data_IF_884517825436
#
_entry.id   IF_884517825436
#
_cell.length_a   1.000
_cell.length_b   1.000
_cell.length_c   1.000
_cell.angle_alpha   90.00
_cell.angle_beta   90.00
_cell.angle_gamma   90.00
#
_symmetry.space_group_name_H-M   'P 1'
#
loop_
_entity.id
_entity.type
_entity.pdbx_description
1 polymer ?
#
# COMPACT_ATOMS: atom_id res chain seq x y z
N UNK A 1 89.45 -15.79 -24.73
CA UNK A 1 88.18 -16.48 -24.37
C UNK A 1 87.57 -15.86 -23.07
N UNK A 2 86.53 -14.84 -23.34
CA UNK A 2 85.89 -14.72 -22.11
C UNK A 2 84.63 -14.72 -22.30
N UNK A 3 84.00 -16.00 -21.08
CA UNK A 3 83.11 -16.06 -21.18
C UNK A 3 81.94 -14.82 -20.62
N UNK A 4 80.80 -14.29 -21.15
CA UNK A 4 79.98 -13.44 -20.79
C UNK A 4 78.71 -13.98 -20.02
N UNK A 5 79.12 -13.94 -18.72
CA UNK A 5 77.64 -14.65 -18.07
C UNK A 5 76.47 -13.42 -18.17
N UNK A 6 75.71 -13.54 -19.00
CA UNK A 6 73.76 -13.14 -18.71
C UNK A 6 73.06 -13.83 -17.37
N UNK A 7 73.19 -12.87 -17.10
CA UNK A 7 72.19 -12.41 -15.77
C UNK A 7 70.72 -12.20 -15.80
N UNK A 8 69.66 -13.40 -15.96
CA UNK A 8 68.72 -13.30 -16.19
C UNK A 8 67.51 -12.22 -15.26
N UNK A 9 67.34 -11.39 -15.12
CA UNK A 9 66.74 -11.05 -13.83
C UNK A 9 65.33 -11.17 -14.25
N UNK A 10 64.30 -12.36 -13.76
CA UNK A 10 62.83 -12.88 -13.78
C UNK A 10 62.22 -11.14 -12.40
N UNK A 11 61.60 -10.53 -13.28
CA UNK A 11 60.99 -9.31 -12.56
C UNK A 11 59.11 -10.11 -12.65
N UNK A 12 58.95 -10.92 -11.09
CA UNK A 12 58.05 -11.17 -10.65
C UNK A 12 56.58 -9.74 -10.75
N UNK A 13 55.91 -9.96 -11.66
CA UNK A 13 54.53 -8.71 -11.56
C UNK A 13 53.70 -9.09 -10.92
N UNK A 14 53.42 -9.05 -9.48
CA UNK A 14 52.61 -9.07 -8.65
C UNK A 14 50.92 -8.23 -9.09
N UNK A 15 50.39 -9.13 -9.90
CA UNK A 15 49.31 -8.08 -9.85
C UNK A 15 48.23 -8.91 -9.12
N UNK A 16 47.90 -7.31 -7.54
CA UNK A 16 47.17 -7.36 -7.24
C UNK A 16 45.58 -7.09 -8.00
N UNK A 17 44.91 -8.63 -8.09
CA UNK A 17 43.40 -8.53 -8.75
C UNK A 17 42.74 -7.78 -7.64
N UNK A 18 42.31 -6.52 -7.71
CA UNK A 18 41.12 -6.52 -7.35
C UNK A 18 39.86 -7.08 -7.76
N UNK A 19 39.77 -7.79 -6.59
CA UNK A 19 38.42 -8.21 -6.75
C UNK A 19 37.29 -7.07 -6.82
N UNK A 20 36.51 -6.77 -7.90
CA UNK A 20 35.45 -6.15 -7.57
C UNK A 20 34.68 -6.95 -7.11
N UNK A 21 34.45 -7.26 -5.91
CA UNK A 21 33.18 -8.41 -5.55
C UNK A 21 31.67 -7.69 -5.91
N UNK A 22 31.51 -8.57 -7.20
CA UNK A 22 29.99 -8.21 -7.10
C UNK A 22 29.34 -7.86 -6.11
N UNK A 23 28.90 -7.30 -5.74
CA UNK A 23 27.74 -6.63 -4.43
C UNK A 23 26.44 -7.97 -4.99
N UNK A 24 25.97 -8.67 -4.45
CA UNK A 24 25.56 -9.37 -4.78
C UNK A 24 23.81 -8.51 -4.96
N UNK A 25 22.70 -8.32 -5.65
CA UNK A 25 22.20 -7.12 -5.85
C UNK A 25 21.16 -7.62 -4.54
N UNK A 26 21.25 -6.83 -3.03
CA UNK A 26 20.25 -6.36 -2.45
C UNK A 26 18.60 -6.39 -2.67
N UNK A 27 17.80 -7.48 -2.93
CA UNK A 27 16.31 -7.10 -3.06
C UNK A 27 15.68 -7.66 -1.66
N UNK A 28 14.51 -7.06 -1.69
CA UNK A 28 14.08 -7.84 -0.52
C UNK A 28 12.43 -7.47 -0.96
N UNK A 29 11.09 -8.38 -0.35
CA UNK A 29 10.17 -8.57 -1.37
C UNK A 29 9.18 -7.96 -0.06
N UNK A 30 8.49 -6.88 -0.52
CA UNK A 30 7.48 -5.92 0.07
C UNK A 30 5.83 -6.48 -0.08
N UNK A 31 5.40 -7.34 0.89
CA UNK A 31 4.38 -7.50 0.45
C UNK A 31 3.07 -6.28 0.75
N UNK A 32 2.40 -5.72 -0.37
CA UNK A 32 1.50 -4.45 -0.28
C UNK A 32 0.10 -4.91 -0.71
N UNK A 33 -1.20 -3.26 -0.03
CA UNK A 33 -1.75 -3.80 -1.31
C UNK A 33 -2.08 -3.47 -2.86
N UNK A 34 -2.99 -3.12 -3.33
CA UNK A 34 -3.12 -3.17 -4.76
C UNK A 34 -3.59 -1.43 -4.50
N UNK A 35 -4.31 -1.18 -3.88
CA UNK A 35 -4.06 0.19 -3.62
C UNK A 35 -3.23 1.23 -3.46
N UNK A 36 -2.36 0.96 -2.85
CA UNK A 36 -1.37 1.14 -2.20
C UNK A 36 -0.35 1.61 -3.89
N UNK A 37 -0.23 0.00 -4.34
CA UNK A 37 0.65 0.24 -5.63
C UNK A 37 -0.68 1.41 -6.92
N UNK A 38 -1.23 0.97 -6.78
CA UNK A 38 -1.94 1.92 -7.78
C UNK A 38 -2.21 3.43 -7.68
N UNK A 39 -2.18 3.87 -6.16
CA UNK A 39 -1.39 5.15 -6.13
C UNK A 39 -0.64 5.13 -6.42
N UNK A 40 0.44 5.07 -6.88
CA UNK A 40 1.80 5.27 -7.66
C UNK A 40 2.84 5.92 -6.43
N UNK A 41 2.40 5.57 -5.16
CA UNK A 41 3.51 5.79 -4.58
C UNK A 41 4.96 5.10 -4.66
N UNK A 42 4.77 3.71 -4.75
CA UNK A 42 6.07 2.98 -4.58
C UNK A 42 6.71 3.33 -5.94
N UNK A 43 6.26 3.92 -6.70
CA UNK A 43 7.15 4.38 -8.08
C UNK A 43 7.77 5.53 -7.56
N UNK A 44 7.35 6.52 -7.00
CA UNK A 44 7.92 7.99 -6.35
C UNK A 44 8.88 7.48 -5.28
N UNK A 45 8.74 6.33 -3.99
CA UNK A 45 9.59 6.56 -3.34
C UNK A 45 10.66 5.49 -3.40
N UNK A 46 10.61 4.57 -4.06
CA UNK A 46 11.28 3.56 -3.85
C UNK A 46 12.73 3.74 -4.52
N UNK A 47 12.52 4.35 -5.63
CA UNK A 47 14.01 4.73 -6.31
C UNK A 47 14.50 6.11 -5.78
N UNK A 48 14.03 6.39 -4.80
CA UNK A 48 14.70 7.62 -3.63
C UNK A 48 15.36 6.76 -2.72
N UNK A 49 14.92 5.60 -2.27
CA UNK A 49 15.71 4.57 -1.44
C UNK A 49 16.69 3.64 -1.99
N UNK A 50 16.48 3.15 -3.24
CA UNK A 50 17.58 2.10 -4.21
C UNK A 50 18.58 2.75 -4.18
N UNK A 51 18.59 4.36 -4.49
CA UNK A 51 20.13 5.34 -5.02
C UNK A 51 20.39 5.70 -3.62
N UNK A 52 20.05 5.69 -2.47
CA UNK A 52 20.61 5.63 -0.95
C UNK A 52 21.48 4.29 -0.77
N UNK A 53 20.74 3.51 -0.47
CA UNK A 53 21.39 2.34 -0.22
C UNK A 53 21.36 0.94 -0.89
N UNK A 54 21.26 0.95 -2.06
CA UNK A 54 21.67 -0.30 -3.03
C UNK A 54 20.42 -1.48 -2.79
N UNK A 55 19.70 -1.10 -2.38
CA UNK A 55 18.35 -2.39 -1.85
C UNK A 55 17.52 -2.21 -2.65
N UNK A 56 16.84 -3.33 -3.64
CA UNK A 56 15.87 -2.83 -4.53
C UNK A 56 14.34 -3.57 -3.57
N UNK A 57 13.41 -2.73 -3.22
CA UNK A 57 12.18 -3.47 -2.92
C UNK A 57 11.38 -3.65 -4.10
N UNK A 58 10.75 -5.71 -4.13
CA UNK A 58 9.95 -5.88 -5.08
C UNK A 58 8.91 -6.02 -4.38
N UNK A 59 7.81 -4.66 -4.99
CA UNK A 59 6.33 -5.17 -4.30
C UNK A 59 5.98 -6.14 -4.68
N UNK A 60 4.88 -6.78 -4.16
CA UNK A 60 4.16 -7.66 -4.17
C UNK A 60 2.52 -7.18 -3.82
N UNK A 61 2.03 -6.61 -4.78
CA UNK A 61 0.65 -5.92 -4.56
C UNK A 61 -0.71 -7.24 -4.36
N UNK A 62 -1.37 -7.47 -3.10
CA UNK A 62 -2.53 -8.05 -3.43
C UNK A 62 -3.62 -7.73 -2.86
N UNK A 63 -5.08 -7.79 -2.26
CA UNK A 63 -5.59 -7.48 -1.31
C UNK A 63 -5.09 -7.59 0.13
N UNK A 64 -5.18 -6.86 1.14
CA UNK A 64 -4.75 -7.03 2.14
C UNK A 64 -4.17 -8.30 3.27
N UNK A 65 -5.81 -8.91 3.57
CA UNK A 65 -5.68 -10.21 3.38
C UNK A 65 -4.54 -11.61 3.41
N UNK A 66 -4.51 -11.26 1.96
CA UNK A 66 -3.62 -12.16 1.08
C UNK A 66 -2.08 -11.44 1.17
N UNK A 67 -1.79 -10.31 1.44
CA UNK A 67 -0.58 -9.80 1.87
C UNK A 67 0.01 -10.54 3.29
N UNK A 68 -0.82 -10.43 4.15
CA UNK A 68 -0.52 -10.92 5.77
C UNK A 68 -0.95 -11.91 5.40
N UNK A 69 -1.47 -13.03 4.49
CA UNK A 69 -0.79 -14.82 4.95
C UNK A 69 0.43 -14.46 3.97
N UNK A 70 0.80 -13.72 3.26
CA UNK A 70 1.75 -14.42 2.51
C UNK A 70 3.22 -14.02 3.57
N UNK A 71 3.04 -12.64 4.29
CA UNK A 71 4.15 -12.41 5.18
C UNK A 71 4.26 -13.65 6.49
N UNK A 72 2.82 -14.18 6.46
CA UNK A 72 2.83 -15.06 7.55
C UNK A 72 2.97 -16.24 6.98
N UNK A 73 3.14 -16.77 6.02
CA UNK A 73 4.18 -17.93 5.52
C UNK A 73 5.62 -17.52 5.05
N UNK A 74 6.07 -16.73 5.73
CA UNK A 74 7.44 -15.68 5.08
C UNK A 74 8.22 -15.67 3.87
N UNK A 75 6.60 -15.89 2.68
CA UNK A 75 7.07 -15.88 1.59
C UNK A 75 7.43 -13.76 1.15
N UNK A 76 7.07 -13.07 2.04
CA UNK A 76 7.46 -12.08 2.12
C UNK A 76 8.35 -11.40 3.23
N UNK A 77 9.35 -10.53 2.89
CA UNK A 77 10.15 -9.94 3.61
C UNK A 77 9.83 -9.15 5.00
N UNK A 78 9.05 -8.54 4.38
CA UNK A 78 7.99 -7.21 5.31
C UNK A 78 6.69 -6.70 4.66
N UNK A 79 6.16 -6.04 5.01
CA UNK A 79 4.34 -5.57 5.00
C UNK A 79 4.35 -4.19 4.95
N UNK A 80 3.78 -3.57 4.41
CA UNK A 80 3.44 -2.10 4.27
C UNK A 80 1.61 -2.11 3.54
N UNK A 81 1.07 -2.24 4.41
CA UNK A 81 -0.23 -2.22 4.21
C UNK A 81 -1.47 -1.15 5.01
N UNK A 82 -2.16 -1.33 5.15
CA UNK A 82 -3.53 -0.68 5.99
C UNK A 82 -4.57 -1.03 6.32
N UNK A 83 -4.24 -1.94 7.44
CA UNK A 83 -5.64 -2.85 8.13
C UNK A 83 -4.94 -2.51 9.17
N UNK A 84 -5.20 -1.47 10.15
CA UNK A 84 -4.48 -1.93 11.43
C UNK A 84 -5.15 -2.59 12.45
N UNK A 85 -6.02 -3.28 12.78
CA UNK A 85 -6.49 -4.17 13.13
C UNK A 85 -6.36 -6.15 12.94
N UNK A 86 -6.07 -6.00 11.46
CA UNK A 86 -5.43 -7.07 11.69
C UNK A 86 -4.14 -7.15 11.23
N UNK A 87 -3.39 -6.07 10.91
CA UNK A 87 -1.66 -5.97 11.48
C UNK A 87 -1.10 -6.08 12.59
N UNK A 88 -2.25 -5.59 13.40
CA UNK A 88 -1.60 -5.76 15.16
C UNK A 88 -2.38 -6.96 15.87
N UNK A 89 -3.38 -7.78 14.96
CA UNK A 89 -3.70 -9.17 15.50
C UNK A 89 -2.74 -10.46 15.12
N UNK A 90 -2.11 -9.51 13.50
CA UNK A 90 -0.41 -10.59 13.39
C UNK A 90 0.55 -10.34 14.03
N UNK A 91 0.87 -9.04 14.72
CA UNK A 91 2.22 -9.41 15.34
C UNK A 91 1.60 -9.64 16.67
N UNK A 92 0.84 -9.91 17.38
CA UNK A 92 0.16 -10.42 18.82
C UNK A 92 0.91 -12.04 18.53
N UNK A 93 0.04 -12.44 17.23
CA UNK A 93 0.39 -13.91 16.69
C UNK A 93 2.09 -14.31 16.83
N UNK A 94 2.85 -13.25 16.27
CA UNK A 94 4.04 -13.18 16.39
C UNK A 94 4.09 -13.24 14.87
N UNK A 95 3.66 -13.46 14.20
CA UNK A 95 4.33 -13.21 12.66
C UNK A 95 5.38 -11.99 12.11
N UNK A 96 5.11 -11.26 13.25
CA UNK A 96 5.39 -9.72 12.68
C UNK A 96 6.42 -9.30 13.89
N UNK A 97 7.03 -8.14 13.62
CA UNK A 97 8.10 -7.39 14.32
C UNK A 97 8.34 -6.21 13.78
N UNK A 98 7.69 -5.52 14.74
CA UNK A 98 9.04 -3.59 14.41
C UNK A 98 7.88 -3.34 13.41
N UNK A 99 6.77 -3.32 13.74
CA UNK A 99 5.29 -2.57 13.32
C UNK A 99 5.49 -0.90 13.75
N UNK A 100 5.72 0.39 13.05
CA UNK A 100 5.26 1.17 12.24
C UNK A 100 4.01 2.09 11.57
N UNK A 101 3.14 3.01 12.42
CA UNK A 101 2.46 3.76 11.36
C UNK A 101 3.40 4.85 10.80
N UNK A 102 2.90 5.02 9.51
CA UNK A 102 4.25 5.38 8.56
C UNK A 102 3.52 7.11 7.66
N UNK A 103 2.30 6.67 7.58
CA UNK A 103 1.09 7.54 6.80
C UNK A 103 -0.38 7.77 7.10
N UNK A 104 -1.28 8.42 6.66
CA UNK A 104 -2.32 8.00 6.33
C UNK A 104 -2.92 8.82 5.57
N UNK A 105 -3.97 8.39 4.96
CA UNK A 105 -5.00 9.62 4.31
C UNK A 105 -6.87 8.98 5.08
N UNK A 106 -7.67 9.51 4.13
CA UNK A 106 -8.81 9.02 4.46
C UNK A 106 -9.74 7.96 3.11
N UNK A 107 -10.83 7.56 3.76
CA UNK A 107 -11.44 6.50 2.96
C UNK A 107 -12.34 8.39 2.33
N UNK A 108 -12.90 7.71 1.20
CA UNK A 108 -14.51 9.01 0.86
C UNK A 108 -14.92 7.41 -0.20
N UNK A 109 -16.73 8.33 0.30
CA UNK A 109 -17.80 7.90 -0.61
C UNK A 109 -17.74 8.50 -1.85
N UNK A 110 -17.98 7.71 -3.01
CA UNK A 110 -18.08 8.39 -4.00
C UNK A 110 -19.36 7.99 -4.65
N UNK A 111 -20.07 8.82 -5.93
CA UNK A 111 -21.20 8.57 -6.07
C UNK A 111 -21.66 9.51 -7.23
N UNK A 112 -22.48 9.11 -7.94
CA UNK A 112 -22.98 9.44 -9.03
C UNK A 112 -23.95 11.35 -8.78
N UNK A 113 -23.55 12.04 -9.51
CA UNK A 113 -23.95 13.66 -9.35
C UNK A 113 -24.99 14.19 -8.79
N UNK A 114 -25.78 13.40 -8.96
CA UNK A 114 -27.67 13.27 -9.20
C UNK A 114 -27.75 12.94 -7.75
N UNK A 115 -26.94 12.17 -6.68
CA UNK A 115 -27.13 11.75 -5.37
C UNK A 115 -28.50 11.32 -5.23
N UNK A 116 -29.12 10.21 -6.02
CA UNK A 116 -30.44 9.71 -5.44
C UNK A 116 -30.54 9.43 -4.04
N UNK A 117 -29.15 8.71 -3.02
CA UNK A 117 -29.48 8.86 -1.58
C UNK A 117 -29.61 9.42 -1.30
N UNK A 118 -29.42 10.97 -1.71
CA UNK A 118 -29.42 12.22 -0.80
C UNK A 118 -28.61 12.03 0.69
N UNK A 119 -27.09 11.56 -0.05
CA UNK A 119 -26.36 11.66 1.19
C UNK A 119 -25.10 12.62 1.12
N UNK A 120 -25.10 14.09 0.31
CA UNK A 120 -24.62 15.42 0.23
C UNK A 120 -24.72 15.91 1.28
N UNK A 121 -23.42 16.49 2.24
CA UNK A 121 -23.78 17.22 3.02
C UNK A 121 -24.20 16.18 4.68
N UNK A 122 -24.06 15.26 4.72
CA UNK A 122 -24.18 14.30 5.46
C UNK A 122 -22.94 14.08 6.20
N UNK A 123 -22.60 13.93 7.49
CA UNK A 123 -21.27 14.24 8.00
C UNK A 123 -20.64 12.66 8.19
N UNK A 124 -21.39 11.59 8.74
CA UNK A 124 -21.08 10.39 9.11
C UNK A 124 -21.38 9.45 7.83
N UNK A 125 -20.24 8.79 7.68
CA UNK A 125 -20.25 7.61 6.98
C UNK A 125 -21.17 6.69 7.14
N UNK A 126 -21.69 5.96 8.41
CA UNK A 126 -22.73 5.13 8.88
C UNK A 126 -23.74 5.54 8.37
N UNK A 127 -24.22 6.81 8.80
CA UNK A 127 -25.96 7.47 7.90
C UNK A 127 -25.77 7.62 6.89
N UNK A 128 -24.70 7.94 6.16
CA UNK A 128 -24.72 7.45 4.98
C UNK A 128 -24.79 6.35 4.11
N UNK A 129 -24.26 5.45 4.63
CA UNK A 129 -24.39 4.07 4.51
C UNK A 129 -26.29 3.69 4.63
N UNK A 130 -26.60 3.96 5.86
CA UNK A 130 -27.92 3.52 5.85
C UNK A 130 -28.79 4.39 5.09
N UNK A 131 -28.90 5.35 4.64
CA UNK A 131 -29.45 5.76 3.36
C UNK A 131 -29.54 5.22 2.47
N UNK A 132 -28.00 5.07 1.78
CA UNK A 132 -27.82 3.98 0.52
C UNK A 132 -29.05 3.05 0.85
N UNK A 133 -28.50 2.02 1.32
CA UNK A 133 -29.67 1.23 2.14
C UNK A 133 -31.03 1.36 1.91
N UNK A 134 -31.67 2.20 2.37
CA UNK A 134 -32.98 2.83 2.62
C UNK A 134 -34.10 2.76 1.43
N UNK A 135 -32.35 3.63 0.35
CA UNK A 135 -33.12 4.32 -0.37
C UNK A 135 -33.63 3.15 -1.88
N UNK A 136 -32.65 2.02 -1.77
CA UNK A 136 -32.37 0.90 -2.73
C UNK A 136 -31.36 1.78 -3.78
N UNK A 137 -30.67 2.47 -3.57
CA UNK A 137 -29.38 3.22 -4.59
C UNK A 137 -28.46 2.10 -4.38
N UNK A 138 -27.99 1.36 -5.60
CA UNK A 138 -26.82 0.37 -5.88
C UNK A 138 -25.79 1.01 -5.28
N UNK A 139 -25.20 0.20 -4.58
CA UNK A 139 -23.57 0.47 -3.99
C UNK A 139 -22.74 -0.82 -4.10
N UNK A 140 -21.76 -0.48 -4.82
CA UNK A 140 -20.59 -1.49 -5.44
C UNK A 140 -19.48 -1.73 -4.53
N UNK A 141 -19.48 -2.76 -3.80
CA UNK A 141 -18.55 -3.10 -3.03
C UNK A 141 -17.39 -3.80 -3.89
N UNK A 142 -15.87 -3.61 -3.14
CA UNK A 142 -15.00 -4.13 -3.92
C UNK A 142 -15.02 -5.91 -3.20
N UNK A 143 -15.74 -6.48 -2.48
CA UNK A 143 -16.00 -7.97 -2.42
C UNK A 143 -14.72 -8.73 -2.00
N UNK A 144 -13.42 -8.87 -1.98
CA UNK A 144 -12.08 -9.18 -2.69
C UNK A 144 -11.13 -9.54 -0.95
N UNK A 145 -11.64 -9.03 0.45
CA UNK A 145 -11.20 -8.69 1.50
C UNK A 145 -10.08 -8.11 1.73
N UNK A 146 -9.90 -6.85 0.72
CA UNK A 146 -8.80 -5.93 0.50
C UNK A 146 -9.27 -4.78 1.79
N UNK A 147 -8.45 -4.09 2.26
CA UNK A 147 -7.93 -2.74 3.14
C UNK A 147 -9.79 -1.89 2.83
N UNK A 148 -9.89 -2.09 1.79
CA UNK A 148 -11.15 -1.06 1.88
C UNK A 148 -12.39 -2.26 2.07
N UNK A 149 -12.81 -3.37 1.51
CA UNK A 149 -13.69 -3.91 1.74
C UNK A 149 -13.88 -4.59 3.62
N UNK A 150 -12.71 -4.39 3.91
CA UNK A 150 -12.81 -4.48 5.21
C UNK A 150 -13.13 -3.49 6.31
N UNK A 151 -12.64 -2.01 6.07
CA UNK A 151 -13.52 -0.85 6.29
C UNK A 151 -14.72 -0.62 6.24
N UNK A 152 -15.18 -1.00 4.84
CA UNK A 152 -16.57 -1.11 4.22
C UNK A 152 -17.17 -1.95 5.24
N UNK A 153 -17.20 -3.15 5.25
CA UNK A 153 -18.05 -3.88 6.14
C UNK A 153 -17.88 -3.41 7.49
N UNK A 154 -16.62 -3.00 8.30
CA UNK A 154 -17.40 -2.40 9.74
C UNK A 154 -18.23 -1.17 9.73
N UNK A 155 -18.10 -0.72 8.52
CA UNK A 155 -19.38 0.68 8.50
C UNK A 155 -20.03 0.39 8.23
N UNK A 156 -20.44 -0.69 7.88
CA UNK A 156 -21.63 -1.31 7.17
C UNK A 156 -22.24 -2.00 8.98
N UNK A 157 -21.75 -2.84 9.78
CA UNK A 157 -21.54 -3.21 10.83
C UNK A 157 -22.06 -1.91 11.94
N UNK A 158 -21.68 -0.92 11.86
CA UNK A 158 -22.28 0.26 12.64
C UNK A 158 -23.82 0.80 11.93
N UNK A 159 -24.02 0.51 11.16
CA UNK A 159 -25.77 1.28 10.38
C UNK A 159 -26.75 -0.17 11.04
N UNK A 160 -26.38 -1.57 11.32
CA UNK A 160 -26.87 -2.35 11.83
C UNK A 160 -27.60 -3.21 10.50
N UNK A 161 -26.98 -2.45 9.32
CA UNK A 161 -27.81 -3.22 8.20
C UNK A 161 -26.40 -4.59 7.21
N UNK A 162 -27.19 -5.30 7.43
CA UNK A 162 -26.49 -6.55 6.49
C UNK A 162 -26.52 -6.35 4.75
N UNK A 163 -25.71 -5.80 4.36
CA UNK A 163 -25.35 -5.56 2.79
C UNK A 163 -25.46 -7.18 2.00
N UNK A 164 -24.87 -7.96 2.27
CA UNK A 164 -24.77 -9.45 1.97
C UNK A 164 -26.20 -9.85 1.30
N UNK A 165 -25.85 -10.08 0.03
CA UNK A 165 -27.58 -10.88 -0.93
C UNK A 165 -28.13 -9.70 -0.79
N UNK A 166 -28.54 -8.53 -0.64
CA UNK A 166 -29.45 -7.51 -0.79
C UNK A 166 -29.27 -7.23 -2.33
N UNK A 167 -29.96 -6.76 -3.33
CA UNK A 167 -30.26 -6.83 -4.61
C UNK A 167 -29.63 -5.02 -4.74
N UNK A 168 -29.59 -4.41 -4.21
CA UNK A 168 -28.90 -3.07 -4.33
C UNK A 168 -27.52 -3.19 -3.68
N UNK A 169 -26.76 -4.08 -2.97
CA UNK A 169 -25.40 -4.54 -2.84
C UNK A 169 -24.46 -5.31 -3.83
N UNK A 170 -23.38 -5.33 -4.91
CA UNK A 170 -23.03 -5.47 -5.72
C UNK A 170 -21.39 -5.57 -5.26
N UNK A 171 -21.36 -6.68 -4.59
CA UNK A 171 -19.79 -7.66 -4.65
C UNK A 171 -18.85 -7.58 -6.19
N UNK A 172 -18.16 -7.07 -6.65
CA UNK A 172 -17.56 -7.19 -7.98
C UNK A 172 -15.69 -8.06 -8.04
N UNK A 173 -15.75 -8.40 -6.51
CA UNK A 173 -14.38 -9.22 -6.21
C UNK A 173 -13.20 -8.35 -7.45
N UNK A 174 -12.97 -7.50 -7.34
CA UNK A 174 -11.93 -6.25 -8.56
C UNK A 174 -11.08 -5.31 -7.13
N UNK A 175 -10.00 -4.96 -7.53
CA UNK A 175 -9.34 -3.93 -7.19
C UNK A 175 -9.69 -2.49 -7.28
N UNK A 176 -9.52 -1.68 -6.54
CA UNK A 176 -10.15 -0.23 -6.86
C UNK A 176 -10.58 0.34 -7.76
N UNK A 177 -9.70 0.95 -8.52
CA UNK A 177 -9.52 1.46 -9.98
C UNK A 177 -10.54 0.48 -10.86
N UNK A 178 -11.09 -0.79 -11.15
CA UNK A 178 -11.86 -1.51 -11.55
C UNK A 178 -13.32 -1.02 -10.65
N UNK A 179 -13.49 -1.30 -9.46
CA UNK A 179 -14.66 -0.86 -8.92
C UNK A 179 -14.61 0.33 -9.01
N UNK A 180 -14.33 1.33 -9.03
CA UNK A 180 -14.87 3.10 -9.45
C UNK A 180 -15.24 2.81 -10.46
N UNK A 181 -14.64 2.48 -11.51
CA UNK A 181 -15.27 2.23 -13.31
C UNK A 181 -16.53 1.27 -13.12
N UNK A 182 -16.74 0.23 -12.32
CA UNK A 182 -17.71 -0.72 -12.16
C UNK A 182 -18.82 0.39 -11.53
N UNK A 183 -18.74 1.56 -10.79
CA UNK A 183 -19.42 1.71 -9.89
C UNK A 183 -20.25 3.08 -10.58
N UNK A 184 -19.28 3.89 -11.55
CA UNK A 184 -19.40 5.23 -12.89
C UNK A 184 -20.78 4.42 -13.83
N UNK A 185 -19.77 3.25 -14.37
CA UNK A 185 -21.18 2.87 -14.97
C UNK A 185 -22.73 2.38 -15.11
N UNK A 186 -22.69 1.84 -13.27
CA UNK A 186 -24.04 1.26 -12.74
C UNK A 186 -24.19 2.68 -11.86
N UNK A 187 -24.05 4.03 -11.80
CA UNK A 187 -24.37 4.88 -11.20
C UNK A 187 -24.56 4.83 -9.99
N UNK A 188 -23.74 3.95 -9.15
CA UNK A 188 -23.42 3.27 -8.37
C UNK A 188 -23.12 4.23 -6.90
N UNK A 189 -23.28 4.49 -6.07
CA UNK A 189 -22.00 4.56 -4.74
C UNK A 189 -21.02 3.64 -4.01
N UNK A 190 -19.78 3.70 -4.42
CA UNK A 190 -18.85 3.17 -3.14
C UNK A 190 -17.75 3.62 -2.53
N UNK A 191 -17.55 2.81 -1.65
CA UNK A 191 -16.33 3.24 -0.77
C UNK A 191 -14.53 3.15 -1.49
N UNK A 192 -13.58 4.06 -1.61
CA UNK A 192 -12.51 4.74 -2.11
C UNK A 192 -11.43 4.78 -1.03
N UNK A 193 -10.33 4.57 -1.20
CA UNK A 193 -9.15 5.60 -0.62
C UNK A 193 -9.25 6.88 -1.72
N UNK A 194 -8.40 8.29 -0.91
CA UNK A 194 -8.30 9.13 -1.37
C UNK A 194 -7.05 9.17 -2.76
N UNK A 195 -6.07 8.22 -1.83
CA UNK A 195 -4.77 8.19 -2.95
C UNK A 195 -5.21 7.42 -4.60
N UNK A 196 -6.08 6.09 -4.23
CA UNK A 196 -6.38 5.19 -5.35
C UNK A 196 -7.26 6.57 -6.25
N UNK A 197 -7.92 7.35 -5.57
CA UNK A 197 -9.03 8.28 -6.25
C UNK A 197 -8.36 8.97 -7.08
N UNK A 198 -7.74 9.74 -6.22
CA UNK A 198 -6.66 10.79 -7.03
C UNK A 198 -6.05 10.67 -8.07
N UNK A 199 -5.31 9.19 -8.02
CA UNK A 199 -4.66 8.71 -8.85
C UNK A 199 -4.91 8.52 -10.02
N UNK A 200 -6.41 8.11 -10.04
CA UNK A 200 -7.46 7.15 -10.93
C UNK A 200 -7.11 7.67 -12.45
N UNK A 201 -6.47 6.95 -12.93
CA UNK A 201 -6.35 7.47 -14.85
C UNK A 201 -8.06 8.04 -15.40
N UNK A 202 -7.79 9.04 -16.59
CA UNK A 202 -9.03 9.63 -16.95
C UNK A 202 -10.39 9.65 -15.99
N UNK A 203 -9.79 10.59 -14.46
CA UNK A 203 -10.72 10.47 -13.62
C UNK A 203 -11.79 11.73 -13.92
N UNK A 204 -11.58 12.34 -14.98
CA UNK A 204 -12.36 13.20 -15.48
C UNK A 204 -13.50 13.21 -16.20
N UNK A 205 -13.05 11.72 -16.89
CA UNK A 205 -14.31 11.06 -17.21
C UNK A 205 -15.34 10.35 -16.93
N UNK A 206 -14.87 10.18 -15.56
CA UNK A 206 -15.88 9.42 -14.75
C UNK A 206 -17.04 10.24 -14.50
N UNK A 207 -18.14 10.48 -14.70
CA UNK A 207 -19.00 11.35 -13.89
C UNK A 207 -19.58 11.60 -12.63
N UNK A 208 -19.07 10.62 -11.57
CA UNK A 208 -19.33 10.60 -10.55
C UNK A 208 -18.06 11.32 -9.69
N UNK A 209 -18.20 11.69 -8.27
CA UNK A 209 -17.29 12.47 -7.84
C UNK A 209 -17.52 12.25 -5.87
N UNK A 210 -17.08 13.25 -5.71
CA UNK A 210 -17.22 12.69 -3.51
C UNK A 210 -18.61 13.44 -3.34
N UNK A 211 -19.09 12.32 -2.40
CA UNK A 211 -20.29 12.80 -2.02
C UNK A 211 -20.57 13.09 -0.48
N UNK A 212 -19.48 12.20 0.31
CA UNK A 212 -19.01 12.27 1.99
C UNK A 212 -17.53 12.25 2.00
N UNK A 213 -17.11 13.01 2.74
CA UNK A 213 -15.69 12.82 3.48
C UNK A 213 -15.42 13.80 4.60
N UNK A 214 -14.30 12.99 5.09
CA UNK A 214 -13.95 13.96 6.55
C UNK A 214 -14.47 13.36 7.91
N UNK A 215 -14.97 12.01 7.58
CA UNK A 215 -15.97 11.66 9.14
C UNK A 215 -14.59 10.99 9.48
N UNK A 216 -14.29 11.11 10.44
CA UNK A 216 -13.33 10.13 11.59
C UNK A 216 -13.01 8.57 11.45
N UNK A 217 -14.65 8.44 11.13
CA UNK A 217 -14.11 6.71 11.16
C UNK A 217 -13.80 6.37 9.53
N UNK A 218 -13.72 7.37 8.48
CA UNK A 218 -12.86 7.09 7.59
C UNK A 218 -11.20 7.35 7.69
N UNK A 219 -10.85 7.01 8.95
CA UNK A 219 -9.15 7.43 8.77
C UNK A 219 -8.72 6.22 8.39
N UNK A 220 -7.54 6.03 7.51
CA UNK A 220 -7.05 4.99 6.79
C UNK A 220 -5.41 5.12 7.48
N UNK A 221 -5.30 4.50 8.33
CA UNK A 221 -3.80 4.45 8.70
C UNK A 221 -3.07 3.23 8.33
N UNK A 222 -1.91 3.78 7.13
CA UNK A 222 -0.77 3.02 6.73
C UNK A 222 0.21 2.20 7.89
N UNK A 223 0.77 0.87 7.87
CA UNK A 223 1.47 0.62 8.70
C UNK A 223 2.77 -0.34 8.13
N UNK A 224 3.56 -0.22 8.46
CA UNK A 224 4.86 -0.79 7.76
C UNK A 224 5.72 -1.66 9.09
N UNK A 225 6.34 -3.34 9.14
CA UNK A 225 6.47 -4.25 9.63
C UNK A 225 7.18 -5.21 8.78
N UNK A 226 8.32 -5.65 9.44
CA UNK A 226 8.86 -6.97 8.99
C UNK A 226 8.36 -8.13 9.62
N UNK A 227 8.94 -8.88 8.86
CA UNK A 227 8.13 -10.65 8.96
C UNK A 227 9.77 -11.36 10.32
N UNK A 228 8.54 -11.94 10.92
CA UNK A 228 9.95 -12.49 12.07
C UNK A 228 10.92 -13.01 11.89
N UNK A 229 11.98 -12.60 11.81
CA UNK A 229 13.01 -13.65 11.64
C UNK A 229 13.48 -14.97 13.04
N UNK A 230 12.76 -14.51 13.81
CA UNK A 230 12.70 -16.30 14.66
C UNK A 230 11.61 -16.93 14.11
N UNK A 231 10.67 -16.65 13.43
CA UNK A 231 9.59 -17.63 13.32
C UNK A 231 10.23 -18.16 11.41
N UNK A 232 11.18 -17.41 10.63
CA UNK A 232 11.86 -17.49 8.84
C UNK A 232 13.05 -16.73 8.90
N UNK A 233 14.12 -18.18 9.20
CA UNK A 233 15.19 -17.88 9.09
C UNK A 233 15.69 -16.98 8.05
N UNK A 234 14.96 -17.08 6.98
CA UNK A 234 15.55 -17.09 5.24
C UNK A 234 15.13 -15.66 4.81
N UNK A 235 13.98 -14.92 6.13
CA UNK A 235 13.94 -13.44 5.45
C UNK A 235 15.01 -12.68 5.19
N UNK A 236 14.56 -11.66 4.71
CA UNK A 236 16.15 -10.15 4.78
C UNK A 236 15.65 -9.53 5.83
N UNK A 237 15.36 -9.99 6.92
CA UNK A 237 15.17 -8.64 8.13
C UNK A 237 15.98 -7.46 8.27
N UNK A 238 17.24 -7.87 7.95
CA UNK A 238 18.22 -6.39 8.30
C UNK A 238 17.78 -5.76 6.94
N UNK A 239 18.05 -6.21 5.89
CA UNK A 239 17.12 -5.28 4.71
C UNK A 239 15.95 -4.48 4.75
N UNK A 240 14.90 -5.31 5.44
CA UNK A 240 13.64 -4.85 5.65
C UNK A 240 13.59 -3.79 6.48
N UNK A 241 14.53 -3.96 7.66
CA UNK A 241 14.77 -2.71 8.78
C UNK A 241 15.42 -1.70 8.05
N UNK A 242 15.93 -1.58 7.23
CA UNK A 242 16.51 -0.09 6.20
C UNK A 242 15.82 0.44 5.85
N UNK A 243 14.89 -0.29 5.01
CA UNK A 243 13.31 0.31 4.15
C UNK A 243 12.52 0.85 5.58
N UNK A 244 12.39 -0.49 6.34
CA UNK A 244 11.10 0.71 7.60
C UNK A 244 12.07 1.38 8.41
N UNK A 245 12.99 1.57 8.52
CA UNK A 245 13.66 2.92 9.14
C UNK A 245 13.95 4.05 8.51
N UNK A 246 14.44 4.04 6.89
CA UNK A 246 14.18 4.68 6.31
C UNK A 246 12.55 5.30 5.51
N UNK A 247 11.87 4.78 5.75
CA UNK A 247 10.03 5.22 5.49
C UNK A 247 9.68 6.14 6.81
N UNK A 248 9.92 5.58 8.04
CA UNK A 248 9.71 6.55 9.47
C UNK A 248 10.84 7.60 9.55
N UNK A 249 11.97 7.78 8.76
CA UNK A 249 13.16 9.18 9.31
C UNK A 249 12.46 10.48 8.58
N UNK A 250 13.28 11.15 8.75
CA UNK A 250 12.65 12.56 8.11
C UNK A 250 12.35 12.44 6.54
N UNK A 251 13.38 12.02 6.12
CA UNK A 251 14.16 11.80 4.81
C UNK A 251 12.71 11.04 4.29
N UNK A 252 11.96 9.53 4.67
CA UNK A 252 11.00 9.35 4.26
C UNK A 252 10.21 10.13 4.17
N UNK A 253 10.20 10.06 5.64
CA UNK A 253 8.76 11.03 5.81
C UNK A 253 8.28 12.53 4.92
N UNK A 254 9.67 13.17 4.95
CA UNK A 254 9.48 14.37 3.58
C UNK A 254 9.17 13.33 1.90
N UNK A 255 10.01 12.61 1.91
CA UNK A 255 9.61 12.18 0.55
C UNK A 255 8.05 11.26 0.69
N UNK A 256 7.43 10.95 1.78
CA UNK A 256 5.68 10.80 1.63
C UNK A 256 4.98 12.10 1.52
N UNK A 257 5.44 13.28 2.36
CA UNK A 257 4.79 14.69 1.62
C UNK A 257 5.20 15.18 0.81
N UNK A 258 5.68 14.73 -0.13
CA UNK A 258 6.23 15.29 -1.90
C UNK A 258 5.54 14.61 -2.33
N UNK A 259 5.17 13.42 -2.39
CA UNK A 259 4.09 12.55 -3.24
C UNK A 259 2.58 13.71 -3.23
N UNK A 260 2.61 13.89 -4.84
CA UNK A 260 1.28 14.46 -4.58
C UNK A 260 0.96 14.06 -6.33
N UNK A 261 -0.26 14.65 -6.42
CA UNK A 261 -0.96 13.88 -7.70
C UNK A 261 -0.87 15.18 -8.89
N UNK A 262 -1.29 15.40 -10.23
CA UNK A 262 -0.85 16.41 -11.10
C UNK A 262 -1.23 17.75 -10.90
N UNK A 263 -2.59 17.56 -9.97
CA UNK A 263 -3.16 18.83 -9.81
C UNK A 263 -2.01 19.56 -8.52
N UNK A 264 -1.51 18.89 -7.78
CA UNK A 264 -0.59 19.67 -6.20
C UNK A 264 -1.05 18.84 -5.24
N UNK A 265 -2.23 17.82 -5.66
CA UNK A 265 -3.04 17.37 -3.95
C UNK A 265 -2.02 16.74 -3.13
N UNK A 266 -1.39 16.76 -2.13
CA UNK A 266 -1.12 15.48 -1.14
C UNK A 266 -2.37 14.39 -1.11
N UNK A 267 -1.51 13.44 -1.31
CA UNK A 267 -2.32 12.14 -1.31
C UNK A 267 -1.91 11.56 -0.06
N UNK A 268 -1.34 11.47 0.52
CA UNK A 268 -0.97 10.70 1.49
C UNK A 268 -0.28 11.75 2.89
N UNK A 269 -0.43 11.70 3.92
CA UNK A 269 -0.22 12.53 5.43
C UNK A 269 1.06 11.98 6.31
N UNK A 270 2.13 11.83 6.08
CA UNK A 270 3.16 11.05 6.84
C UNK A 270 3.14 11.45 8.34
N UNK A 271 3.02 10.39 9.27
CA UNK A 271 3.10 10.58 10.38
C UNK A 271 3.62 9.57 11.78
N UNK A 272 5.19 9.22 11.15
CA UNK A 272 5.50 8.23 11.90
C UNK A 272 6.51 9.02 13.18
N UNK A 273 6.14 8.61 14.06
CA UNK A 273 6.93 8.69 15.43
C UNK A 273 7.88 8.50 15.77
#
# INVERSE_FOLDING_TARGET
MKVMKIILTLAFVLMVGIGAGASADKEIICASTTSTENSGLFGYILPMFEKKTGIKVKVVARGTGAAIEMGKRGDADMLFVHAKEQELKAVEEGYFVNRHDVMYNDFLIIGPPDDPAKIKGIKSASDAFRKIAESGTLFVSRGDNSGTHTKELAIWKKTAVEPKGQKWYLEVGQGMEKTQRIADEKRAYTLTDRGTWLATKDKDKLQMGIVLEGDPSLFNQYGVMAVNPEKFKHVKYKESMEFINWLISKEGQEAIASFKDQQGNQLFIPNAK
#
